data_IF_618278614986
#
_entry.id   IF_618278614986
#
_cell.length_a   1.000
_cell.length_b   1.000
_cell.length_c   1.000
_cell.angle_alpha   90.00
_cell.angle_beta   90.00
_cell.angle_gamma   90.00
#
_symmetry.space_group_name_H-M   'P 1'
#
loop_
_entity.id
_entity.type
_entity.pdbx_description
1 polymer ?
#
# COMPACT_ATOMS: atom_id res chain seq x y z
N UNK A 1 -11.43 -7.25 5.45
CA UNK A 1 -10.29 -6.85 6.29
C UNK A 1 -10.53 -5.53 5.85
N UNK A 2 -10.37 -4.32 7.00
CA UNK A 2 -10.49 -3.10 6.84
C UNK A 2 -9.28 -2.32 6.25
N UNK A 3 -9.14 -1.62 5.59
CA UNK A 3 -8.54 -0.96 4.23
C UNK A 3 -7.32 -0.19 5.20
N UNK A 4 -8.71 0.52 6.56
CA UNK A 4 -7.49 1.47 7.50
C UNK A 4 -6.67 0.65 8.56
N UNK A 5 -6.72 -0.66 9.05
CA UNK A 5 -5.70 -2.13 9.13
C UNK A 5 -4.46 -1.86 8.22
N UNK A 6 -4.82 -1.68 7.11
CA UNK A 6 -3.76 -1.74 6.08
C UNK A 6 -2.29 -0.86 6.00
N UNK A 7 -3.12 -0.01 5.66
CA UNK A 7 -2.54 1.49 5.79
C UNK A 7 -1.83 1.96 7.11
N UNK A 8 -2.41 1.24 8.48
CA UNK A 8 -1.63 1.08 9.50
C UNK A 8 -0.53 0.56 9.72
N UNK A 9 -0.79 -0.99 9.05
CA UNK A 9 0.29 -1.95 8.94
C UNK A 9 1.36 -1.61 7.63
N UNK A 10 1.07 -0.80 7.19
CA UNK A 10 2.19 0.21 6.19
C UNK A 10 3.18 0.76 7.12
N UNK A 11 2.24 1.63 7.35
CA UNK A 11 2.81 2.52 8.39
C UNK A 11 3.85 2.68 9.42
N UNK A 12 3.23 1.17 10.51
CA UNK A 12 3.91 0.25 11.51
C UNK A 12 4.98 -0.39 10.83
N UNK A 13 5.04 -0.91 9.52
CA UNK A 13 6.21 -1.78 8.76
C UNK A 13 7.13 -0.98 8.72
N UNK A 14 6.50 0.78 8.12
CA UNK A 14 7.95 1.59 7.68
C UNK A 14 8.74 2.52 8.81
N UNK A 15 8.24 2.17 10.77
CA UNK A 15 8.58 2.68 11.42
C UNK A 15 8.13 3.72 11.57
N UNK A 16 6.68 3.70 11.85
CA UNK A 16 6.16 5.16 12.11
C UNK A 16 5.67 6.54 11.54
N UNK A 17 5.64 6.10 10.11
CA UNK A 17 5.53 7.14 8.87
C UNK A 17 4.37 7.59 9.28
N UNK A 18 3.72 8.58 9.86
CA UNK A 18 2.60 9.39 9.63
C UNK A 18 2.48 9.66 8.25
N UNK A 19 1.19 9.49 7.14
CA UNK A 19 0.91 9.53 5.97
C UNK A 19 0.43 11.06 6.32
N UNK A 20 1.01 12.15 5.04
CA UNK A 20 0.55 13.26 5.33
C UNK A 20 -0.58 13.40 3.99
N UNK A 21 -1.42 13.85 4.05
CA UNK A 21 -2.38 14.23 2.68
C UNK A 21 -1.53 14.64 1.72
N UNK A 22 -1.53 14.39 0.59
CA UNK A 22 -0.59 15.07 -0.40
C UNK A 22 0.79 13.84 -0.48
N UNK A 23 0.84 13.18 0.67
CA UNK A 23 2.41 12.67 0.14
C UNK A 23 2.20 11.49 0.07
N UNK A 24 3.03 10.65 -1.07
CA UNK A 24 2.61 9.32 -1.50
C UNK A 24 4.09 8.63 -0.82
N UNK A 25 4.07 7.24 -0.15
CA UNK A 25 5.00 6.21 0.25
C UNK A 25 4.39 5.20 -0.57
N UNK A 26 6.03 4.61 -1.24
CA UNK A 26 6.36 3.70 -2.06
C UNK A 26 7.25 2.23 -0.96
N UNK A 27 6.67 1.27 -1.17
CA UNK A 27 7.77 -0.13 -0.86
C UNK A 27 7.38 -1.14 -2.21
N UNK A 28 9.24 -1.99 -2.14
CA UNK A 28 8.70 -2.98 -3.21
C UNK A 28 8.89 -4.36 -2.25
N UNK A 29 7.58 -5.11 -2.70
CA UNK A 29 7.41 -6.55 -1.39
C UNK A 29 6.95 -7.58 -2.44
N UNK A 30 8.00 -8.48 -1.91
CA UNK A 30 7.52 -10.00 -2.65
C UNK A 30 6.02 -10.34 -2.74
N UNK A 31 5.76 -10.77 -4.01
CA UNK A 31 4.66 -11.28 -4.49
C UNK A 31 3.95 -12.13 -3.41
N UNK A 32 4.51 -13.05 -2.37
CA UNK A 32 3.93 -13.93 -1.71
C UNK A 32 3.62 -13.02 -0.45
N UNK A 33 3.95 -12.03 -0.04
CA UNK A 33 3.79 -10.87 0.75
C UNK A 33 2.91 -10.01 0.41
N UNK A 34 2.66 -9.55 -0.80
CA UNK A 34 1.58 -8.94 -1.59
C UNK A 34 0.28 -9.62 -1.26
N UNK A 35 0.16 -11.12 -1.75
CA UNK A 35 -0.75 -12.28 -2.02
C UNK A 35 -1.22 -12.24 -0.49
N UNK A 36 -0.90 -12.48 0.79
CA UNK A 36 -0.73 -12.89 2.15
C UNK A 36 -2.01 -11.48 2.62
N UNK A 37 -1.21 -10.71 1.86
CA UNK A 37 -1.77 -9.01 2.38
C UNK A 37 -3.01 -8.64 1.55
N UNK A 38 -3.19 -8.75 0.59
CA UNK A 38 -4.00 -8.43 -0.37
C UNK A 38 -5.54 -9.40 -1.24
N UNK A 39 -4.81 -10.61 -0.74
CA UNK A 39 -5.49 -12.24 -1.62
C UNK A 39 -5.18 -12.10 -2.68
N UNK A 40 -6.08 -11.72 -3.29
CA UNK A 40 -6.12 -11.53 -4.74
C UNK A 40 -5.11 -10.28 -5.26
N UNK A 41 -4.50 -9.65 -6.21
CA UNK A 41 -3.83 -8.17 -5.89
C UNK A 41 -4.40 -7.53 -7.49
N UNK A 42 -5.42 -6.32 -6.10
CA UNK A 42 -6.04 -5.62 -7.73
C UNK A 42 -4.89 -4.71 -7.60
N UNK A 43 -5.09 -3.99 -9.70
CA UNK A 43 -4.23 -3.35 -9.66
C UNK A 43 -4.03 -1.75 -9.00
N UNK A 44 -5.27 -1.01 -8.70
CA UNK A 44 -5.62 -0.22 -7.68
C UNK A 44 -6.45 -0.43 -6.80
N UNK A 45 -6.75 -0.06 -5.30
CA UNK A 45 -8.08 0.12 -4.38
C UNK A 45 -7.99 1.93 -3.37
N UNK A 46 -8.70 1.95 -3.62
CA UNK A 46 -9.04 3.62 -3.21
C UNK A 46 -10.36 3.14 -1.93
N UNK A 47 -9.79 4.03 -1.09
CA UNK A 47 -10.60 3.98 0.22
C UNK A 47 -10.64 5.03 1.13
N UNK A 48 -11.32 5.75 1.65
CA UNK A 48 -11.08 6.69 2.78
C UNK A 48 -9.85 8.22 2.71
N UNK A 49 -9.85 7.79 1.44
CA UNK A 49 -8.90 9.12 1.53
C UNK A 49 -7.55 8.47 1.26
N UNK A 50 -7.82 7.24 1.23
CA UNK A 50 -6.02 6.49 0.96
C UNK A 50 -6.07 5.83 -0.61
N UNK A 51 -5.38 6.26 -1.35
CA UNK A 51 -5.12 5.54 -3.04
C UNK A 51 -3.97 4.38 -2.87
N UNK A 52 -4.33 3.25 -2.83
CA UNK A 52 -3.07 2.50 -3.09
C UNK A 52 -2.73 1.29 -4.43
N UNK A 53 -1.53 2.17 -4.76
CA UNK A 53 -1.61 1.00 -6.34
C UNK A 53 -0.53 0.20 -5.93
N UNK A 54 -0.58 -0.72 -6.75
CA UNK A 54 0.13 -2.18 -6.92
C UNK A 54 0.72 -2.36 -8.21
N UNK A 55 2.10 -2.25 -8.38
CA UNK A 55 2.68 -2.41 -9.47
C UNK A 55 3.69 -3.66 -10.00
N UNK A 56 3.48 -4.86 -10.56
CA UNK A 56 4.64 -5.75 -10.78
C UNK A 56 5.80 -5.20 -10.93
N UNK A 57 7.12 -5.59 -10.89
CA UNK A 57 8.09 -5.36 -11.07
C UNK A 57 8.70 -6.60 -11.88
N UNK A 58 10.17 -6.09 -12.81
CA UNK A 58 10.41 -7.49 -13.51
C UNK A 58 10.73 -8.47 -12.72
N UNK A 59 11.28 -8.17 -11.47
CA UNK A 59 11.98 -9.29 -10.66
C UNK A 59 11.06 -9.81 -9.74
N UNK A 60 9.55 -10.01 -10.21
CA UNK A 60 8.46 -10.86 -9.72
C UNK A 60 8.17 -9.98 -8.71
N UNK A 61 8.88 -9.09 -7.99
CA UNK A 61 8.26 -8.39 -6.71
C UNK A 61 6.78 -7.42 -7.37
N UNK A 62 6.34 -6.93 -6.31
CA UNK A 62 5.45 -5.44 -6.26
C UNK A 62 6.09 -4.22 -5.50
N UNK A 63 5.84 -2.87 -6.48
CA UNK A 63 5.46 -2.00 -5.92
C UNK A 63 4.39 -1.50 -5.29
N UNK A 64 4.42 -0.85 -4.29
CA UNK A 64 3.12 -0.15 -3.61
C UNK A 64 3.47 0.94 -3.42
N UNK A 65 2.59 1.71 -3.81
CA UNK A 65 2.15 2.99 -3.81
C UNK A 65 1.12 3.40 -2.94
N UNK A 66 0.85 3.81 -1.46
CA UNK A 66 -0.07 4.67 -1.13
C UNK A 66 0.26 6.13 -1.15
N UNK A 67 -0.88 6.53 -1.47
CA UNK A 67 -0.93 8.01 -1.48
C UNK A 67 -2.08 8.11 -0.47
N UNK A 68 -2.29 9.54 0.40
CA UNK A 68 -3.23 9.98 1.18
C UNK A 68 -3.88 11.73 -0.14
N UNK A 69 -5.74 11.32 -0.17
CA UNK A 69 -6.11 12.08 -1.00
C UNK A 69 -5.67 13.51 -0.16
N UNK A 70 -6.02 14.53 -0.66
CA UNK A 70 -5.81 15.99 0.28
C UNK A 70 -7.41 16.35 0.06
N UNK A 71 -8.02 16.10 1.37
CA UNK A 71 -9.47 16.46 1.96
C UNK A 71 -9.57 17.84 1.70
#
# INVERSE_FOLDING_TARGET
MDLRSFAKVLAERQGGVQLRPGRSISKELPAEVVKNIFGDVPSAIAAYGVIITLRPLDNGNYKITVRMEEG
#
